data_IF_571201529976
#
_entry.id   IF_571201529976
#
_cell.length_a   1.000
_cell.length_b   1.000
_cell.length_c   1.000
_cell.angle_alpha   90.00
_cell.angle_beta   90.00
_cell.angle_gamma   90.00
#
_symmetry.space_group_name_H-M   'P 1'
#
loop_
_entity.id
_entity.type
_entity.pdbx_description
1 polymer ?
#
# COMPACT_ATOMS: atom_id res chain seq x y z
N UNK A 1 -21.60 -3.69 -7.38
CA UNK A 1 -20.60 -4.27 -7.12
C UNK A 1 -19.81 -5.38 -7.08
N UNK A 2 -19.58 -5.91 -7.87
CA UNK A 2 -19.72 -7.52 -8.24
C UNK A 2 -20.71 -7.76 -9.18
N UNK A 3 -20.68 -8.10 -10.74
CA UNK A 3 -21.36 -8.78 -11.31
C UNK A 3 -21.36 -10.61 -11.07
N UNK A 4 -21.36 -10.77 -9.78
CA UNK A 4 -21.54 -12.19 -9.76
C UNK A 4 -19.83 -12.45 -9.69
N UNK A 5 -19.04 -12.68 -10.37
CA UNK A 5 -17.57 -12.83 -10.87
C UNK A 5 -16.45 -13.05 -9.80
N UNK A 6 -15.85 -14.05 -9.93
CA UNK A 6 -14.42 -14.53 -9.03
C UNK A 6 -13.65 -12.92 -9.23
N UNK A 7 -13.54 -12.29 -8.01
CA UNK A 7 -12.28 -11.56 -8.01
C UNK A 7 -11.16 -11.94 -7.46
N UNK A 8 -9.78 -11.05 -8.08
CA UNK A 8 -8.17 -11.51 -7.75
C UNK A 8 -7.98 -10.16 -6.75
N UNK A 9 -7.36 -10.79 -6.09
CA UNK A 9 -6.96 -9.27 -4.93
C UNK A 9 -5.52 -9.48 -4.84
N UNK A 10 -4.37 -8.77 -4.97
CA UNK A 10 -2.84 -9.48 -4.44
C UNK A 10 -2.39 -8.81 -3.41
N UNK A 11 -2.06 -8.90 -2.66
CA UNK A 11 -0.79 -8.74 -1.60
C UNK A 11 0.18 -9.17 -1.55
N UNK A 12 1.26 -8.53 -2.72
CA UNK A 12 2.69 -8.83 -2.85
C UNK A 12 3.51 -7.80 -2.87
N UNK A 13 3.36 -6.98 -1.62
CA UNK A 13 4.17 -5.52 -1.51
C UNK A 13 4.46 -4.91 -2.39
N UNK A 14 5.40 -3.97 -2.63
CA UNK A 14 6.22 -3.13 -3.70
C UNK A 14 6.51 -3.59 -4.84
N UNK A 15 5.76 -2.82 -5.93
CA UNK A 15 6.47 -3.19 -7.23
C UNK A 15 6.55 -1.97 -8.11
N UNK A 16 7.39 -2.10 -9.49
CA UNK A 16 7.44 -1.50 -10.47
C UNK A 16 5.81 -1.56 -11.00
N UNK A 17 5.71 0.00 -11.41
CA UNK A 17 4.07 0.61 -12.20
C UNK A 17 3.88 -0.20 -13.18
N UNK A 18 5.45 -1.07 -13.72
CA UNK A 18 4.88 -2.28 -15.07
C UNK A 18 4.50 -3.36 -14.47
N UNK A 19 4.96 -3.72 -13.63
CA UNK A 19 4.72 -5.10 -12.53
C UNK A 19 3.03 -5.09 -12.43
N UNK A 20 2.33 -4.29 -12.08
CA UNK A 20 1.14 -3.32 -11.67
C UNK A 20 0.72 -3.76 -12.92
N UNK A 21 0.86 -2.64 -13.40
CA UNK A 21 0.04 -3.03 -15.14
C UNK A 21 0.08 -4.54 -15.61
N UNK A 22 1.11 -5.27 -15.72
CA UNK A 22 0.75 -6.68 -16.65
C UNK A 22 -0.36 -7.56 -15.27
N UNK A 23 -0.04 -7.21 -13.70
CA UNK A 23 -1.13 -7.77 -12.86
C UNK A 23 -2.33 -7.65 -13.09
N UNK A 24 -2.81 -6.36 -13.69
CA UNK A 24 -3.97 -5.60 -14.05
C UNK A 24 -4.73 -6.55 -15.39
N UNK A 25 -3.81 -6.37 -16.24
CA UNK A 25 -3.94 -6.65 -17.72
C UNK A 25 -4.19 -8.31 -17.55
N UNK A 26 -3.74 -9.32 -16.37
CA UNK A 26 -3.47 -10.53 -16.23
C UNK A 26 -4.97 -10.96 -15.35
N UNK A 27 -5.47 -9.75 -15.33
CA UNK A 27 -7.01 -9.84 -14.41
C UNK A 27 -7.52 -9.62 -12.94
N UNK A 28 -6.04 -9.21 -12.57
CA UNK A 28 -6.32 -8.95 -10.86
C UNK A 28 -7.24 -7.55 -10.90
N UNK A 29 -8.12 -7.54 -9.91
CA UNK A 29 -9.06 -6.35 -9.57
C UNK A 29 -8.65 -5.79 -8.61
N UNK A 30 -8.20 -6.06 -7.34
CA UNK A 30 -7.83 -5.48 -6.00
C UNK A 30 -5.95 -5.63 -5.92
N UNK A 31 -6.23 -4.47 -5.13
CA UNK A 31 -4.27 -4.32 -4.88
C UNK A 31 -4.85 -4.12 -2.96
N UNK A 32 -3.73 -4.79 -2.22
CA UNK A 32 -3.54 -4.26 -1.05
C UNK A 32 -2.02 -4.18 -0.38
N UNK A 33 -2.17 -3.27 -0.03
CA UNK A 33 -0.90 -2.05 0.06
C UNK A 33 -1.02 -1.50 1.27
N UNK A 34 -0.78 -1.94 2.42
CA UNK A 34 -0.64 -0.40 3.53
C UNK A 34 0.14 0.26 3.86
N UNK A 35 -0.50 1.26 4.02
CA UNK A 35 0.81 2.29 4.06
C UNK A 35 1.56 2.15 5.77
N UNK A 36 0.90 1.19 6.92
CA UNK A 36 1.10 1.35 8.05
C UNK A 36 1.14 2.17 8.85
N UNK A 37 1.86 3.24 8.44
CA UNK A 37 1.51 4.37 9.22
C UNK A 37 1.80 6.06 8.42
N UNK A 38 1.06 6.75 8.58
CA UNK A 38 1.45 8.21 8.23
C UNK A 38 2.12 8.95 8.32
N UNK A 39 2.78 8.87 9.71
CA UNK A 39 3.71 10.14 10.43
C UNK A 39 5.28 8.99 10.30
N UNK A 40 6.57 9.70 9.13
CA UNK A 40 7.37 9.45 8.70
C UNK A 40 8.37 8.62 9.45
N UNK A 41 8.44 9.51 10.71
CA UNK A 41 9.28 9.13 12.23
C UNK A 41 8.85 7.67 12.39
N UNK A 42 7.51 7.19 12.72
CA UNK A 42 6.97 6.06 13.12
C UNK A 42 7.15 5.28 12.21
N UNK A 43 7.39 5.11 11.02
CA UNK A 43 7.69 4.63 9.78
C UNK A 43 9.13 4.35 9.64
N UNK A 44 9.93 4.95 10.34
CA UNK A 44 11.59 4.97 9.90
C UNK A 44 11.79 4.03 11.24
N UNK A 45 10.99 3.97 12.59
CA UNK A 45 11.45 3.17 13.50
C UNK A 45 10.53 1.92 13.40
N UNK A 46 9.62 1.66 12.44
CA UNK A 46 8.96 0.44 12.49
C UNK A 46 9.34 -0.37 11.14
N UNK A 47 10.36 0.42 10.56
CA UNK A 47 11.50 -0.04 9.06
C UNK A 47 12.79 0.11 9.12
N UNK A 48 13.62 -0.53 8.53
CA UNK A 48 14.96 -0.81 8.48
C UNK A 48 15.16 1.14 7.49
N UNK A 49 15.78 1.64 7.55
CA UNK A 49 16.22 2.93 7.44
C UNK A 49 17.20 2.61 6.11
N UNK A 50 16.66 1.88 4.58
CA UNK A 50 17.75 1.55 3.57
C UNK A 50 16.96 2.20 2.53
N UNK A 51 17.37 1.73 1.27
CA UNK A 51 16.46 2.48 0.01
C UNK A 51 14.97 1.56 -0.17
N UNK A 52 15.16 0.30 -0.01
CA UNK A 52 14.19 -0.71 -0.03
C UNK A 52 13.26 -0.34 0.82
N UNK A 53 12.91 0.73 2.18
CA UNK A 53 12.36 0.79 2.88
C UNK A 53 12.02 2.37 3.20
N UNK A 54 11.55 2.69 1.63
CA UNK A 54 11.55 4.30 1.77
C UNK A 54 9.73 4.84 2.07
N UNK A 55 9.01 5.83 2.95
CA UNK A 55 7.67 6.08 2.98
C UNK A 55 7.32 6.73 1.32
N UNK A 56 7.78 7.31 1.25
CA UNK A 56 7.93 8.02 -0.40
C UNK A 56 7.33 7.02 -0.98
N UNK A 57 8.50 6.31 -1.06
CA UNK A 57 7.69 4.64 -2.59
C UNK A 57 7.11 4.13 -2.06
N UNK A 58 6.48 4.14 -0.31
CA UNK A 58 5.25 3.42 -0.22
C UNK A 58 4.18 3.90 -0.88
N UNK A 59 4.28 5.66 -0.65
CA UNK A 59 3.47 6.83 -0.90
C UNK A 59 2.68 6.47 -2.75
N UNK A 60 4.17 6.62 -3.17
CA UNK A 60 4.25 6.33 -5.17
C UNK A 60 3.61 5.19 -5.08
N UNK A 61 4.19 3.88 -4.33
CA UNK A 61 3.24 2.92 -4.74
C UNK A 61 1.49 2.83 -4.62
N UNK A 62 1.08 3.33 -4.22
CA UNK A 62 -0.15 3.33 -3.84
C UNK A 62 -0.95 4.08 -4.72
N UNK A 63 0.14 5.07 -5.58
CA UNK A 63 -0.08 6.31 -6.43
C UNK A 63 -0.50 5.18 -7.60
N UNK A 64 0.71 4.47 -7.95
CA UNK A 64 0.52 3.97 -8.97
C UNK A 64 -0.30 2.85 -8.89
N UNK A 65 -0.56 2.08 -8.41
CA UNK A 65 -2.12 1.11 -7.94
C UNK A 65 -3.06 1.72 -8.47
N UNK A 66 -3.35 3.22 -7.92
CA UNK A 66 -4.49 3.86 -8.53
C UNK A 66 -4.55 4.33 -10.39
N UNK A 67 -3.16 4.81 -10.14
CA UNK A 67 -2.90 5.23 -11.85
C UNK A 67 -3.21 3.98 -12.69
N UNK A 68 -2.82 2.65 -12.12
CA UNK A 68 -2.99 1.62 -13.24
C UNK A 68 -4.65 1.03 -13.39
N UNK A 69 -5.36 1.13 -12.52
CA UNK A 69 -6.93 1.33 -12.08
C UNK A 69 -7.15 0.07 -11.13
N UNK A 70 -6.77 -0.03 -10.20
CA UNK A 70 -6.65 -1.68 -9.53
C UNK A 70 -7.71 -0.58 -8.34
N UNK A 71 -8.40 -1.42 -7.62
CA UNK A 71 -9.50 -1.13 -6.55
C UNK A 71 -8.16 -1.64 -5.31
N UNK A 72 -7.54 0.09 -4.42
CA UNK A 72 -6.40 -0.20 -3.92
C UNK A 72 -7.20 -0.08 -2.60
N UNK A 73 -6.84 -1.33 -1.88
CA UNK A 73 -6.97 -1.39 -0.11
C UNK A 73 -5.61 -0.98 0.88
N UNK A 74 -5.56 0.08 1.62
CA UNK A 74 -4.53 0.53 2.41
C UNK A 74 -4.79 0.30 3.82
N UNK A 75 -3.88 0.77 4.47
CA UNK A 75 -4.86 0.93 6.31
C UNK A 75 -3.35 1.19 6.98
N UNK A 76 -3.96 1.37 8.48
CA UNK A 76 -2.37 2.30 9.11
C UNK A 76 -2.85 1.06 10.14
N UNK A 77 -1.68 0.30 10.92
CA UNK A 77 -1.60 0.19 12.59
C UNK A 77 -1.94 0.59 13.33
N UNK A 78 -2.67 0.25 14.32
CA UNK A 78 -2.79 0.74 15.77
C UNK A 78 -2.14 0.23 16.76
N UNK A 79 -1.06 1.13 17.76
CA UNK A 79 -0.71 0.42 19.01
C UNK A 79 0.81 0.53 18.65
N UNK A 80 1.56 1.13 17.60
CA UNK A 80 2.91 1.49 17.29
C UNK A 80 3.24 1.60 18.77
N UNK A 81 4.78 1.37 19.06
CA UNK A 81 5.62 1.93 20.02
C UNK A 81 5.56 3.20 19.92
N UNK A 82 5.25 4.42 20.48
CA UNK A 82 5.19 5.89 20.78
C UNK A 82 4.05 6.38 19.67
N UNK A 83 3.06 5.53 18.73
CA UNK A 83 2.09 6.11 18.38
C UNK A 83 1.38 6.94 19.05
N UNK A 84 0.97 8.19 18.78
CA UNK A 84 -0.24 8.66 19.78
C UNK A 84 -1.50 8.81 18.58
N UNK A 85 -2.64 9.65 19.11
CA UNK A 85 -3.90 9.84 18.52
C UNK A 85 -3.72 10.21 17.78
N UNK A 86 -3.10 11.66 17.62
CA UNK A 86 -2.80 12.63 16.30
C UNK A 86 -2.17 11.60 15.22
N UNK A 87 -1.49 10.81 15.08
CA UNK A 87 -0.85 10.01 14.54
C UNK A 87 -1.71 9.13 13.61
N UNK A 88 -3.06 9.35 14.39
CA UNK A 88 -4.40 8.36 14.10
C UNK A 88 -4.88 8.79 12.97
N UNK A 89 -5.67 10.24 13.14
CA UNK A 89 -6.57 11.34 12.35
C UNK A 89 -5.90 12.06 11.41
N UNK A 90 -4.36 12.20 11.04
CA UNK A 90 -3.74 12.72 10.25
C UNK A 90 -3.44 12.15 8.77
#
# INVERSE_FOLDING_TARGET
>A
IGDGSLGITMCVGEQSEEAYRRMREAGAIRYLLRIETTNTDLYHKIHPRDELHSFETRVECLRRLRRVGFQVGTGVMIGLPGQTEDDLVN
#
